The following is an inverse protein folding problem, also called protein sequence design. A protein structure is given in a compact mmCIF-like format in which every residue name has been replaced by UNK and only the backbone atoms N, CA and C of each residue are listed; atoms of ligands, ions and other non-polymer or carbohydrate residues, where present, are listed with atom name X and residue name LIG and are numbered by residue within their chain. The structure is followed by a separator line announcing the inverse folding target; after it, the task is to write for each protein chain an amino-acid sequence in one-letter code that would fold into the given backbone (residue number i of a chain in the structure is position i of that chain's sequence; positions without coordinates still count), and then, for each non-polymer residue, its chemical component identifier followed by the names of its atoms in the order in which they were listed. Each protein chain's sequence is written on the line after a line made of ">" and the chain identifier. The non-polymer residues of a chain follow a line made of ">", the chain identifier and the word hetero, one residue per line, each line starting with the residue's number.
data_IF_368347857884
#
_entry.id   IF_368347857884
#
_cell.length_a   1.000
_cell.length_b   1.000
_cell.length_c   1.000
_cell.angle_alpha   90.00
_cell.angle_beta   90.00
_cell.angle_gamma   90.00
#
_symmetry.space_group_name_H-M   'P 1'
#
loop_
_entity.id
_entity.type
_entity.pdbx_description
1 polymer ?
#
# COMPACT_ATOMS: atom_id res chain seq x y z
N UNK A 1 -11.09 -17.41 -9.08
CA UNK A 1 -12.10 -15.85 -10.01
C UNK A 1 -10.71 -14.88 -9.21
N UNK A 2 -10.11 -14.27 -10.78
CA UNK A 2 -9.67 -12.76 -10.42
C UNK A 2 -10.91 -11.70 -10.16
N UNK A 3 -10.51 -11.34 -8.85
CA UNK A 3 -11.44 -10.47 -8.55
C UNK A 3 -10.97 -9.23 -8.83
N UNK A 4 -11.88 -8.43 -9.43
CA UNK A 4 -11.43 -6.61 -10.07
C UNK A 4 -10.91 -6.32 -8.84
N UNK A 5 -9.55 -6.00 -9.47
CA UNK A 5 -8.73 -4.90 -8.36
C UNK A 5 -9.54 -3.80 -7.94
N UNK A 6 -9.78 -3.36 -6.99
CA UNK A 6 -10.07 -2.16 -6.22
C UNK A 6 -9.34 -1.19 -7.00
N UNK A 7 -9.72 0.31 -6.60
CA UNK A 7 -8.99 1.53 -7.05
C UNK A 7 -7.60 1.68 -6.20
N UNK A 8 -8.16 1.38 -4.95
CA UNK A 8 -7.05 1.04 -3.80
C UNK A 8 -5.54 0.46 -3.90
N UNK A 9 -6.06 -1.16 -4.43
CA UNK A 9 -4.90 -1.93 -5.05
C UNK A 9 -4.39 -1.65 -6.33
N UNK A 10 -5.01 -1.04 -6.97
CA UNK A 10 -4.32 -0.85 -8.62
C UNK A 10 -3.52 0.41 -7.86
N UNK A 11 -3.65 1.33 -7.04
CA UNK A 11 -3.07 2.93 -6.34
C UNK A 11 -1.63 2.55 -6.09
N UNK A 12 -1.92 1.69 -5.08
CA UNK A 12 -1.27 0.58 -4.49
C UNK A 12 -0.09 -0.08 -5.24
N UNK A 13 -0.16 -0.89 -6.02
CA UNK A 13 0.64 -1.21 -7.18
C UNK A 13 1.69 -0.31 -7.80
N UNK A 14 0.58 0.69 -8.14
CA UNK A 14 1.46 1.70 -9.17
C UNK A 14 2.40 2.24 -8.37
N UNK A 15 2.20 2.64 -6.81
CA UNK A 15 2.62 3.08 -5.70
C UNK A 15 4.61 2.17 -5.78
N UNK A 16 3.79 1.00 -5.31
CA UNK A 16 5.33 -0.21 -5.22
C UNK A 16 5.64 -0.31 -6.63
N UNK A 17 5.40 -0.23 -7.53
CA UNK A 17 6.04 -0.39 -8.99
C UNK A 17 7.09 0.82 -9.11
N UNK A 18 6.76 2.03 -8.74
CA UNK A 18 7.52 3.13 -8.61
C UNK A 18 8.47 3.00 -7.55
N UNK A 19 8.45 3.04 -6.70
CA UNK A 19 9.26 2.86 -5.43
C UNK A 19 9.68 1.74 -4.63
N UNK A 20 9.29 0.81 -5.28
CA UNK A 20 9.70 -0.74 -4.22
C UNK A 20 9.28 -0.56 -2.70
N UNK A 21 9.77 -1.39 -1.59
CA UNK A 21 9.07 -1.36 -0.46
C UNK A 21 9.52 -0.29 -0.18
N UNK A 22 10.38 1.00 -0.29
CA UNK A 22 10.20 2.26 0.24
C UNK A 22 8.89 2.72 0.49
N UNK A 23 8.49 2.53 -0.63
CA UNK A 23 6.88 3.37 -0.88
C UNK A 23 5.91 3.16 -0.02
N UNK A 24 5.86 1.62 0.49
CA UNK A 24 4.96 1.28 1.61
C UNK A 24 5.30 2.26 2.72
N UNK A 25 6.80 2.40 2.99
CA UNK A 25 7.07 3.12 4.42
C UNK A 25 6.47 4.43 4.49
N UNK A 26 6.63 5.19 3.04
CA UNK A 26 6.46 6.30 2.93
C UNK A 26 4.77 6.66 3.27
N UNK A 27 3.93 5.62 2.87
CA UNK A 27 2.79 5.40 2.74
C UNK A 27 2.49 5.94 4.56
N UNK A 28 3.20 4.56 5.31
CA UNK A 28 2.70 4.53 6.95
C UNK A 28 2.88 5.85 7.26
N UNK A 29 4.53 6.27 6.49
CA UNK A 29 4.45 8.05 7.64
C UNK A 29 3.56 9.40 6.96
N UNK A 30 3.08 9.29 6.30
CA UNK A 30 2.28 9.60 5.41
C UNK A 30 0.83 10.00 6.64
N UNK A 31 0.31 8.45 6.59
CA UNK A 31 -0.79 8.31 7.38
C UNK A 31 -0.86 9.14 8.50
N UNK A 32 0.60 8.63 9.13
CA UNK A 32 0.78 8.98 10.47
C UNK A 32 0.97 10.58 10.67
N UNK A 33 1.60 11.15 9.71
CA UNK A 33 1.41 13.03 9.39
C UNK A 33 0.13 12.97 9.32
N UNK A 34 -0.67 12.66 8.54
CA UNK A 34 -2.44 13.36 8.01
C UNK A 34 -2.84 13.05 9.51
N UNK A 35 -2.75 11.81 10.47
CA UNK A 35 -3.14 11.64 11.89
C UNK A 35 -2.83 12.81 12.38
N UNK A 36 -1.67 12.79 13.26
CA UNK A 36 -1.55 14.23 13.70
C UNK A 36 -1.50 15.47 13.51
N UNK A 37 -2.04 15.44 11.94
CA UNK A 37 -2.56 16.86 12.02
C UNK A 37 -4.05 16.93 12.15
N UNK A 38 -4.61 16.02 12.74
CA UNK A 38 -5.90 16.04 12.87
C UNK A 38 -7.11 15.59 11.34
N UNK A 39 -6.46 15.13 10.63
CA UNK A 39 -6.96 14.35 9.38
C UNK A 39 -7.41 13.13 9.46
N UNK A 40 -8.22 12.57 10.29
CA UNK A 40 -8.30 10.61 10.41
C UNK A 40 -8.56 10.00 8.91
N UNK A 41 -9.81 10.87 8.38
CA UNK A 41 -10.38 10.11 7.36
C UNK A 41 -8.89 10.31 5.91
N UNK A 42 -8.34 11.19 5.98
CA UNK A 42 -6.84 10.90 5.15
C UNK A 42 -5.75 9.92 5.74
N UNK A 43 -5.79 9.98 6.78
CA UNK A 43 -4.41 9.00 7.51
C UNK A 43 -5.08 7.08 7.42
N UNK A 44 -6.92 7.25 7.33
CA UNK A 44 -7.47 5.20 7.19
C UNK A 44 -7.35 5.67 5.56
N UNK A 45 -7.56 6.37 4.81
CA UNK A 45 -7.27 6.31 3.48
C UNK A 45 -5.93 6.04 2.93
N UNK A 46 -5.13 6.64 3.47
CA UNK A 46 -3.67 6.65 2.85
C UNK A 46 -2.95 4.88 3.80
N UNK A 47 -3.53 4.76 5.03
CA UNK A 47 -2.94 3.21 5.47
C UNK A 47 -4.01 2.00 4.35
N UNK A 48 -5.11 2.42 3.74
CA UNK A 48 -5.20 1.34 3.35
C UNK A 48 -4.57 1.49 1.73
N UNK A 49 -4.27 1.75 1.46
CA UNK A 49 -3.22 2.01 0.08
C UNK A 49 -1.58 1.11 0.80
N UNK A 50 -1.37 1.59 1.98
CA UNK A 50 -0.14 1.32 2.59
C UNK A 50 -0.17 -0.43 2.79
N UNK A 51 -0.89 -0.90 3.02
CA UNK A 51 -1.96 -2.19 3.40
C UNK A 51 -2.00 -2.94 1.98
N UNK A 52 -2.85 -2.23 1.28
CA UNK A 52 -2.83 -3.04 -0.18
C UNK A 52 -1.18 -3.12 -0.60
N UNK A 53 -0.35 -2.09 -0.65
CA UNK A 53 0.93 -2.15 -0.86
C UNK A 53 1.93 -3.73 -0.03
N UNK A 54 1.25 -3.69 0.87
CA UNK A 54 2.09 -4.62 1.94
C UNK A 54 1.35 -5.76 1.17
N UNK A 55 0.55 -5.93 1.16
CA UNK A 55 0.16 -7.19 0.91
C UNK A 55 0.29 -7.98 -0.77
N UNK A 56 0.49 -6.83 -1.37
CA UNK A 56 0.89 -6.91 -3.21
C UNK A 56 2.39 -7.41 -2.76
N UNK A 57 3.33 -7.22 -2.05
CA UNK A 57 4.89 -7.11 -1.55
C UNK A 57 4.35 -8.41 -1.64
N UNK A 58 4.08 -8.68 -0.42
CA UNK A 58 4.57 -10.48 0.31
C UNK A 58 3.76 -11.58 -0.70
N UNK A 59 2.73 -11.14 -1.36
CA UNK A 59 1.86 -12.18 -2.59
C UNK A 59 3.44 -12.41 -3.31
N UNK A 60 3.73 -10.76 -3.95
CA UNK A 60 5.06 -10.90 -4.90
C UNK A 60 6.69 -11.80 -4.58
N UNK A 61 6.72 -11.68 -3.17
CA UNK A 61 7.78 -12.00 -2.23
C UNK A 61 7.56 -14.06 -2.22
N UNK A 62 6.53 -14.02 -1.61
CA UNK A 62 5.65 -15.44 -1.25
C UNK A 62 6.10 -16.04 -2.95
N UNK A 63 5.27 -15.47 -4.04
CA UNK A 63 5.46 -15.92 -5.96
C UNK A 63 7.44 -16.41 -6.11
N UNK A 64 8.31 -14.98 -5.49
CA UNK A 64 9.47 -15.52 -5.63
C UNK A 64 10.26 -16.61 -5.19
N UNK A 65 9.72 -16.89 -3.77
CA UNK A 65 10.35 -17.81 -3.01
C UNK A 65 10.42 -19.56 -3.15
N UNK A 66 8.96 -19.48 -4.07
CA UNK A 66 8.45 -21.43 -4.90
C UNK A 66 9.14 -20.84 -6.14
N UNK A 67 10.09 -20.37 -7.05
CA UNK A 67 10.77 -20.64 -8.13
C UNK A 67 11.98 -21.01 -7.89
#
# INVERSE_FOLDING_TARGET
>A
MALSRTPTENLALKLLARGGIAAIWQLHIAAAQAHRKGCPRAAAMVSEIAEAAEEAWLRAEGARALV
#
